data_IF_714281959021
#
_entry.id   IF_714281959021
#
_cell.length_a   1.000
_cell.length_b   1.000
_cell.length_c   1.000
_cell.angle_alpha   90.00
_cell.angle_beta   90.00
_cell.angle_gamma   90.00
#
_symmetry.space_group_name_H-M   'P 1'
#
loop_
_entity.id
_entity.type
_entity.pdbx_description
1 polymer ?
#
# COMPACT_ATOMS: atom_id res chain seq x y z
N UNK A 1 9.23 15.26 -13.35
CA UNK A 1 7.66 15.15 -13.27
C UNK A 1 6.88 14.36 -11.87
N UNK A 2 5.97 14.86 -11.07
CA UNK A 2 6.00 14.33 -9.75
C UNK A 2 4.77 12.73 -10.11
N UNK A 3 5.00 12.60 -9.19
CA UNK A 3 4.23 11.26 -8.38
C UNK A 3 2.29 11.67 -8.09
N UNK A 4 1.21 11.43 -8.23
CA UNK A 4 0.38 12.39 -8.23
C UNK A 4 -0.42 10.93 -7.34
N UNK A 5 -0.01 9.89 -7.44
CA UNK A 5 -0.95 8.38 -6.74
C UNK A 5 0.45 7.31 -6.85
N UNK A 6 -0.05 6.72 -4.96
CA UNK A 6 0.55 5.42 -5.34
C UNK A 6 -0.58 4.85 -5.32
N UNK A 7 0.28 3.73 -5.95
CA UNK A 7 -1.08 2.28 -5.87
C UNK A 7 -0.54 1.15 -5.33
N UNK A 8 -1.35 1.05 -4.39
CA UNK A 8 -1.13 -0.20 -3.82
C UNK A 8 -1.99 -1.85 -4.33
N UNK A 9 -1.78 -2.94 -4.91
CA UNK A 9 -2.11 -3.61 -4.94
C UNK A 9 -1.62 -5.06 -4.31
N UNK A 10 -2.90 -5.80 -4.00
CA UNK A 10 -2.55 -7.06 -3.29
C UNK A 10 -2.67 -7.80 -4.30
N UNK A 11 -1.33 -8.91 -3.90
CA UNK A 11 -1.10 -9.94 -5.44
C UNK A 11 -1.14 -11.07 -4.51
N UNK A 12 -1.65 -11.94 -3.48
CA UNK A 12 -1.80 -13.13 -2.97
C UNK A 12 -2.55 -13.00 -1.65
N UNK A 13 -3.37 -13.95 -1.25
CA UNK A 13 -3.96 -14.25 0.32
C UNK A 13 -5.20 -13.66 0.02
N UNK A 14 -5.90 -12.90 1.24
CA UNK A 14 -6.88 -12.34 1.23
C UNK A 14 -7.29 -11.14 -0.15
N UNK A 15 -6.21 -10.57 0.57
CA UNK A 15 -5.71 -9.15 -0.40
C UNK A 15 -5.91 -9.28 -2.03
N UNK A 16 -5.61 -10.76 -2.45
CA UNK A 16 -5.23 -10.84 -4.02
C UNK A 16 -7.13 -10.11 -4.66
N UNK A 17 -5.85 -9.29 -5.52
CA UNK A 17 -7.15 -8.26 -7.30
C UNK A 17 -7.87 -7.37 -6.01
N UNK A 18 -7.40 -6.94 -4.89
CA UNK A 18 -7.63 -5.62 -4.46
C UNK A 18 -6.99 -4.29 -5.02
N UNK A 19 -7.37 -3.48 -5.63
CA UNK A 19 -6.41 -2.21 -5.78
C UNK A 19 -6.69 -0.50 -5.08
N UNK A 20 -5.80 -0.65 -4.61
CA UNK A 20 -5.77 1.10 -4.19
C UNK A 20 -5.20 2.29 -4.49
N UNK A 21 -5.66 3.27 -4.13
CA UNK A 21 -4.66 4.46 -4.61
C UNK A 21 -4.79 5.51 -3.17
N UNK A 22 -3.58 6.07 -3.00
CA UNK A 22 -3.25 6.98 -2.15
C UNK A 22 -2.75 8.51 -2.86
N UNK A 23 -3.10 9.13 -2.56
CA UNK A 23 -3.59 10.40 -3.27
C UNK A 23 -2.10 11.55 -2.51
N UNK A 24 -1.60 12.46 -3.57
CA UNK A 24 -0.52 12.88 -2.88
C UNK A 24 -1.23 13.70 -1.97
N UNK A 25 0.28 13.85 -0.73
CA UNK A 25 -0.49 14.64 0.50
C UNK A 25 -1.78 13.12 1.53
N UNK A 26 -1.68 12.46 1.12
CA UNK A 26 -2.74 11.34 1.84
C UNK A 26 -2.24 10.34 2.67
N UNK A 27 -2.88 9.78 3.94
CA UNK A 27 -2.25 9.09 4.50
C UNK A 27 -3.21 8.09 4.72
N UNK A 28 -2.94 6.77 4.58
CA UNK A 28 -4.08 5.73 4.49
C UNK A 28 -3.18 4.39 5.52
N UNK A 29 -4.10 4.05 6.09
CA UNK A 29 -4.33 3.21 7.68
C UNK A 29 -4.56 1.39 6.79
N UNK A 30 -3.98 0.52 7.34
CA UNK A 30 -4.12 -0.71 6.45
C UNK A 30 -3.98 -1.65 7.39
N UNK A 31 -5.39 -2.16 7.93
CA UNK A 31 -5.25 -3.61 8.72
C UNK A 31 -6.89 -4.39 8.08
N UNK A 32 -6.74 -5.09 9.61
CA UNK A 32 -8.17 -5.96 9.50
C UNK A 32 -9.64 -5.02 10.55
N UNK A 33 -9.03 -3.82 10.82
CA UNK A 33 -9.57 -3.05 11.89
C UNK A 33 -10.30 -2.73 10.80
N UNK A 34 -11.97 -2.47 11.72
CA UNK A 34 -13.00 -1.65 10.28
C UNK A 34 -12.47 -0.12 10.11
N UNK A 35 -11.79 0.24 11.18
CA UNK A 35 -11.35 1.75 11.71
C UNK A 35 -10.68 2.61 10.42
N UNK A 36 -9.69 1.10 10.02
CA UNK A 36 -8.47 1.62 8.66
C UNK A 36 -9.09 1.83 7.63
N UNK A 37 -8.49 3.19 6.75
CA UNK A 37 -8.83 3.96 5.36
C UNK A 37 -8.61 2.39 4.58
N UNK A 38 -8.25 1.47 4.77
CA UNK A 38 -7.73 -0.07 3.55
C UNK A 38 -8.17 -1.22 4.96
N UNK A 39 -9.12 -1.41 4.92
CA UNK A 39 -9.92 -2.17 6.05
C UNK A 39 -9.84 -3.53 5.28
N UNK A 40 -9.27 -4.72 5.64
CA UNK A 40 -9.79 -6.18 5.22
C UNK A 40 -11.03 -6.47 5.07
N UNK A 41 -11.69 -6.07 6.19
CA UNK A 41 -13.40 -5.97 6.20
C UNK A 41 -14.08 -5.73 4.59
N UNK A 42 -13.34 -5.16 4.10
CA UNK A 42 -14.42 -4.63 2.51
C UNK A 42 -13.57 -5.06 1.56
N UNK A 43 -12.69 -6.28 1.66
CA UNK A 43 -12.47 -7.20 0.49
C UNK A 43 -13.14 -8.17 0.09
N UNK A 44 -13.24 -8.37 -1.32
CA UNK A 44 -14.08 -9.21 -1.79
C UNK A 44 -13.52 -10.38 -1.23
N UNK A 45 -12.87 -10.74 -0.88
CA UNK A 45 -12.32 -12.26 -0.51
C UNK A 45 -12.24 -12.30 1.37
N UNK A 46 -12.63 -11.43 2.01
CA UNK A 46 -12.75 -11.32 3.34
C UNK A 46 -13.57 -12.67 3.77
N UNK A 47 -13.23 -13.81 4.83
CA UNK A 47 -13.38 -14.92 5.07
C UNK A 47 -14.96 -14.64 5.99
N UNK A 48 -15.61 -16.02 6.17
CA UNK A 48 -16.37 -15.73 6.77
C UNK A 48 -16.42 -16.28 7.85
N UNK A 49 -15.38 -17.25 8.29
CA UNK A 49 -14.80 -17.51 9.61
C UNK A 49 -13.66 -16.59 9.85
N UNK A 50 -14.04 -15.55 9.72
CA UNK A 50 -12.88 -14.49 9.70
C UNK A 50 -12.05 -15.00 11.49
N UNK A 51 -12.99 -15.27 12.64
CA UNK A 51 -11.80 -15.64 13.79
C UNK A 51 -11.33 -16.25 14.20
N UNK A 52 -11.57 -17.49 12.90
CA UNK A 52 -10.31 -18.61 13.14
C UNK A 52 -9.59 -18.59 12.00
N UNK A 53 -9.60 -17.18 11.10
CA UNK A 53 -8.61 -17.63 9.54
C UNK A 53 -7.34 -17.60 9.87
N UNK A 54 -6.42 -18.41 9.91
CA UNK A 54 -5.11 -17.74 9.84
C UNK A 54 -4.16 -16.73 9.50
N UNK A 55 -4.99 -16.82 8.13
CA UNK A 55 -3.80 -15.61 7.44
C UNK A 55 -4.29 -14.05 7.44
N UNK A 56 -5.96 -14.19 7.63
CA UNK A 56 -6.44 -12.76 8.21
C UNK A 56 -5.94 -12.40 9.54
N UNK A 57 -5.88 -13.37 10.53
CA UNK A 57 -5.34 -13.25 12.03
C UNK A 57 -3.98 -13.20 11.96
N UNK A 58 -3.38 -13.10 11.21
CA UNK A 58 -1.71 -12.55 11.13
C UNK A 58 -1.48 -10.83 10.76
N UNK A 59 -2.88 -10.52 10.00
CA UNK A 59 -2.61 -9.26 10.12
C UNK A 59 -3.30 -8.42 11.51
N UNK A 60 -3.09 -7.45 12.19
CA UNK A 60 -3.14 -6.41 13.11
C UNK A 60 -4.36 -5.73 12.66
N UNK A 61 -4.76 -5.31 13.63
CA UNK A 61 -5.99 -4.21 13.10
C UNK A 61 -5.64 -2.97 12.59
N UNK A 62 -4.82 -2.15 13.20
CA UNK A 62 -4.06 -1.82 12.45
C UNK A 62 -2.36 -2.12 12.12
N UNK A 63 -2.19 -2.33 10.73
CA UNK A 63 -1.24 -3.27 10.85
C UNK A 63 0.29 -2.14 10.51
N UNK A 64 -0.33 -1.45 9.02
CA UNK A 64 0.58 -0.58 8.51
C UNK A 64 -0.09 0.94 8.31
N UNK A 65 0.70 2.31 8.50
CA UNK A 65 0.09 3.14 7.97
C UNK A 65 1.33 3.76 6.94
N UNK A 66 0.86 4.21 5.57
CA UNK A 66 1.53 4.36 4.77
C UNK A 66 1.06 6.20 4.84
N UNK A 67 2.18 7.13 4.67
CA UNK A 67 1.94 8.52 4.23
C UNK A 67 2.75 8.64 3.32
N UNK A 68 2.01 9.89 2.39
CA UNK A 68 2.37 9.68 0.67
C UNK A 68 2.66 11.31 1.21
N UNK A 69 3.88 11.86 1.56
CA UNK A 69 4.31 12.94 1.88
C UNK A 69 4.44 14.06 0.48
N UNK A 70 5.33 13.08 -0.25
CA UNK A 70 5.74 13.33 -1.80
C UNK A 70 6.38 12.52 -2.62
N UNK A 71 6.97 12.77 -3.69
CA UNK A 71 7.64 11.64 -4.96
C UNK A 71 9.11 11.17 -4.13
N UNK A 72 9.16 11.81 -2.82
CA UNK A 72 10.51 11.73 -2.76
C UNK A 72 11.05 11.01 -0.68
N UNK A 73 9.32 10.98 -0.47
CA UNK A 73 9.13 10.66 1.03
C UNK A 73 7.43 10.11 1.42
N UNK A 74 7.69 9.08 1.27
CA UNK A 74 6.63 8.40 1.41
C UNK A 74 7.27 7.13 2.75
N UNK A 75 6.37 7.88 4.16
CA UNK A 75 6.49 6.89 5.05
C UNK A 75 5.62 5.50 4.85
N UNK A 76 6.15 4.21 5.49
CA UNK A 76 5.70 3.09 6.06
C UNK A 76 5.99 3.30 7.34
N UNK A 77 5.15 2.99 7.96
CA UNK A 77 4.79 3.00 9.39
C UNK A 77 4.46 1.56 10.32
N UNK A 78 5.12 0.85 10.78
CA UNK A 78 4.88 -0.44 11.34
C UNK A 78 4.03 -0.40 12.11
N UNK A 79 2.51 -0.60 12.68
CA UNK A 79 1.59 -0.59 13.71
C UNK A 79 1.42 -2.26 14.39
N UNK A 80 1.80 -3.19 13.63
CA UNK A 80 1.08 -4.29 13.49
C UNK A 80 2.23 -5.16 15.13
N UNK A 81 1.36 -6.32 15.58
CA UNK A 81 2.20 -6.94 16.55
C UNK A 81 2.65 -8.06 16.14
N UNK A 82 3.10 -8.03 14.70
CA UNK A 82 4.23 -9.45 14.48
C UNK A 82 5.29 -8.99 12.91
N UNK A 83 4.90 -8.27 12.95
CA UNK A 83 5.96 -6.97 11.86
C UNK A 83 5.41 -6.65 10.45
N UNK A 84 5.98 -6.33 9.67
CA UNK A 84 5.90 -5.52 8.02
C UNK A 84 7.29 -5.72 7.47
N UNK A 85 6.99 -6.23 6.22
CA UNK A 85 8.51 -6.38 5.82
C UNK A 85 8.30 -5.87 4.45
N UNK A 86 9.24 -5.06 4.27
CA UNK A 86 9.56 -4.35 2.66
C UNK A 86 11.14 -5.30 1.87
N UNK A 87 10.15 -5.95 0.84
CA UNK A 87 11.33 -6.45 -0.31
C UNK A 87 11.93 -7.35 0.77
N UNK A 88 11.32 -7.63 1.79
CA UNK A 88 11.98 -9.22 2.89
C UNK A 88 12.81 -8.98 3.42
N UNK A 89 12.50 -7.58 3.76
CA UNK A 89 13.39 -6.88 5.44
C UNK A 89 12.25 -6.29 6.13
N UNK A 90 12.60 -6.64 7.45
CA UNK A 90 11.34 -5.95 8.35
C UNK A 90 11.90 -4.72 8.67
N UNK A 91 10.53 -4.13 8.55
CA UNK A 91 10.59 -2.55 9.10
C UNK A 91 10.64 -2.09 10.82
N UNK A 92 11.91 -1.49 10.95
CA UNK A 92 12.01 -1.59 12.42
C UNK A 92 11.36 -0.16 12.60
N UNK A 93 10.05 0.18 13.00
CA UNK A 93 9.01 1.18 13.49
C UNK A 93 8.70 2.16 12.68
N UNK A 94 9.50 2.72 11.56
CA UNK A 94 8.87 3.29 10.34
C UNK A 94 10.32 3.09 9.11
N UNK A 95 10.39 3.34 8.14
CA UNK A 95 10.87 3.67 7.04
C UNK A 95 10.56 4.88 6.15
N UNK A 96 11.41 5.50 5.37
CA UNK A 96 11.34 5.99 4.21
C UNK A 96 11.56 5.57 3.14
N UNK A 97 10.49 5.49 1.86
CA UNK A 97 10.83 5.41 0.13
C UNK A 97 11.09 6.85 -0.39
N UNK A 98 12.28 6.49 -1.06
CA UNK A 98 12.47 8.02 -1.70
C UNK A 98 13.08 8.06 -3.26
N UNK A 99 12.81 6.91 -3.64
CA UNK A 99 12.82 6.72 -4.94
C UNK A 99 11.61 5.95 -5.74
N UNK A 100 10.09 6.24 -5.43
CA UNK A 100 9.44 5.33 -5.40
C UNK A 100 8.90 5.56 -7.23
N UNK A 101 9.73 7.06 -7.53
CA UNK A 101 9.13 7.65 -8.76
C UNK A 101 10.29 7.58 -10.33
N UNK A 102 11.26 6.80 -9.31
CA UNK A 102 12.57 6.32 -10.19
C UNK A 102 12.47 4.60 -10.41
N UNK A 103 11.76 4.05 -9.10
CA UNK A 103 12.29 2.29 -9.01
C UNK A 103 11.71 1.58 -10.29
N UNK A 104 12.68 0.78 -11.18
CA UNK A 104 11.88 -0.16 -12.01
C UNK A 104 11.18 -1.26 -11.29
N UNK A 105 11.36 -1.50 -9.67
CA UNK A 105 10.49 -2.36 -9.75
C UNK A 105 9.40 -2.23 -8.81
N UNK A 106 8.37 -2.68 -8.68
CA UNK A 106 7.29 -2.24 -7.40
C UNK A 106 7.92 -2.74 -5.99
N UNK A 107 7.59 -1.86 -4.38
CA UNK A 107 8.45 -2.38 -3.42
C UNK A 107 6.89 -3.76 -2.73
N UNK A 108 7.46 -4.48 -2.47
CA UNK A 108 6.92 -5.41 -2.15
C UNK A 108 6.65 -5.49 -0.68
N UNK A 109 5.49 -5.18 0.18
CA UNK A 109 4.83 -5.36 1.18
C UNK A 109 4.29 -6.20 1.54
N UNK A 110 5.04 -7.36 2.87
CA UNK A 110 3.81 -8.62 3.57
C UNK A 110 3.79 -7.73 5.10
N UNK A 111 2.53 -8.56 4.65
CA UNK A 111 1.88 -8.07 6.35
C UNK A 111 1.89 -10.05 6.95
N UNK A 112 1.45 -10.45 6.53
CA UNK A 112 2.08 -12.07 6.88
C UNK A 112 2.37 -13.00 5.94
N UNK A 113 2.36 -14.45 6.44
CA UNK A 113 3.22 -14.70 5.35
C UNK A 113 2.41 -15.30 4.13
N UNK A 114 1.03 -14.84 4.13
CA UNK A 114 0.13 -14.82 2.48
C UNK A 114 -0.74 -14.16 2.25
N UNK A 115 0.17 -12.37 2.94
CA UNK A 115 -0.78 -11.28 2.96
C UNK A 115 0.48 -10.79 2.07
N UNK A 116 0.20 -10.27 0.81
CA UNK A 116 1.40 -9.42 0.18
C UNK A 116 0.70 -8.44 -0.68
N UNK A 117 1.53 -7.15 -0.91
CA UNK A 117 0.75 -5.84 -1.51
C UNK A 117 2.09 -5.21 -2.29
N UNK A 118 1.96 -5.06 -3.57
CA UNK A 118 2.69 -4.43 -4.31
C UNK A 118 2.64 -3.00 -4.36
N UNK A 119 3.57 -1.71 -3.97
CA UNK A 119 3.20 -0.27 -4.15
C UNK A 119 4.22 0.18 -5.35
N UNK A 120 3.32 0.90 -6.08
CA UNK A 120 3.81 1.58 -6.89
C UNK A 120 3.75 3.31 -7.07
N UNK A 121 3.87 3.88 -7.98
CA UNK A 121 3.71 4.89 -8.22
C UNK A 121 2.96 5.30 -9.71
N UNK A 122 1.60 5.81 -9.52
CA UNK A 122 1.45 6.51 -10.67
C UNK A 122 2.21 8.56 -11.01
N UNK A 123 2.82 8.17 -12.11
CA UNK A 123 3.24 9.89 -13.09
C UNK A 123 2.38 10.89 -13.00
N UNK A 124 2.49 11.75 -13.13
CA UNK A 124 1.85 12.96 -13.40
C UNK A 124 1.24 12.60 -15.18
N UNK A 125 0.00 12.81 -15.23
CA UNK A 125 -0.20 12.45 -16.53
C UNK A 125 0.41 13.76 -17.75
N UNK A 126 1.36 13.33 -18.04
CA UNK A 126 2.18 14.30 -19.61
C UNK A 126 1.58 14.56 -20.53
N UNK A 127 0.11 13.48 -20.81
CA UNK A 127 -0.25 13.52 -22.23
C UNK A 127 -1.56 14.59 -22.26
N UNK A 128 -1.95 14.78 -20.63
CA UNK A 128 -2.72 16.20 -20.33
C UNK A 128 -2.59 17.30 -20.85
N UNK A 129 -0.91 17.49 -20.72
CA UNK A 129 -0.95 19.01 -21.03
C UNK A 129 -0.35 18.63 -22.23
N UNK A 130 -0.04 17.56 -22.83
CA UNK A 130 0.15 17.97 -24.58
C UNK A 130 -1.12 17.96 -24.73
N UNK A 131 -1.96 17.21 -24.63
CA UNK A 131 -3.20 17.33 -25.24
C UNK A 131 -3.88 19.22 -24.91
N UNK A 132 -3.73 19.10 -23.67
CA UNK A 132 -4.37 20.71 -23.59
C UNK A 132 -3.41 21.88 -24.01
N UNK A 133 -2.49 21.66 -24.20
CA UNK A 133 -1.10 22.85 -24.39
C UNK A 133 -1.32 22.58 -26.21
N UNK A 134 -1.88 21.43 -26.51
CA UNK A 134 -1.37 21.71 -27.75
C UNK A 134 -0.58 21.37 -28.10
N UNK A 135 -0.96 20.88 -28.32
CA UNK A 135 -0.68 20.13 -28.77
C UNK A 135 -0.27 20.89 -29.66
N UNK A 136 0.11 20.79 -29.08
CA UNK A 136 0.12 20.74 -29.70
C UNK A 136 0.12 21.15 -30.39
#
# INVERSE_FOLDING_TARGET
MGVERLILKGINGIALGEVFHINYGEMATLGRGQECTISYRKFKKYPKNADKNKDLLSVSRKHLRITFYNSHSIELKDLSANGTYINGKPIIKRIFITDIDTSKTPYEIKLGPNETFLLTAEPARMNEFIHSGGHI
#
